data_IF_111202766961
#
_entry.id   IF_111202766961
#
_cell.length_a   1.000
_cell.length_b   1.000
_cell.length_c   1.000
_cell.angle_alpha   90.00
_cell.angle_beta   90.00
_cell.angle_gamma   90.00
#
_symmetry.space_group_name_H-M   'P 1'
#
loop_
_entity.id
_entity.type
_entity.pdbx_description
1 polymer ?
#
# COMPACT_ATOMS: atom_id res chain seq x y z
N UNK A 1 -2.48 18.24 7.90
CA UNK A 1 -3.26 18.85 8.96
C UNK A 1 -2.25 19.19 10.15
N UNK A 2 -0.89 19.27 9.72
CA UNK A 2 0.08 20.74 10.80
C UNK A 2 1.12 19.18 11.41
N UNK A 3 0.66 18.02 10.55
CA UNK A 3 2.19 16.30 11.27
C UNK A 3 2.89 16.94 9.82
N UNK A 4 4.73 16.43 11.06
CA UNK A 4 5.28 16.35 10.21
C UNK A 4 5.58 14.99 9.79
N UNK A 5 5.79 14.72 8.70
CA UNK A 5 5.79 13.24 8.22
C UNK A 5 7.30 12.83 7.78
N UNK A 6 7.68 11.58 8.43
CA UNK A 6 9.06 11.00 7.58
C UNK A 6 8.72 9.59 6.93
N UNK A 7 8.55 9.71 5.41
CA UNK A 7 8.65 7.77 4.94
C UNK A 7 9.82 7.50 4.97
N UNK A 8 10.45 6.30 5.77
CA UNK A 8 11.26 5.21 5.42
C UNK A 8 10.73 4.13 4.69
N UNK A 9 11.92 4.36 3.51
CA UNK A 9 11.74 3.42 1.97
C UNK A 9 13.27 2.68 1.68
N UNK A 10 13.46 1.61 1.89
CA UNK A 10 14.51 0.87 1.33
C UNK A 10 14.70 0.87 0.17
N UNK A 11 13.53 0.76 -0.95
CA UNK A 11 14.39 0.54 -2.40
C UNK A 11 14.72 2.06 -3.12
N UNK A 12 15.13 1.90 -3.83
CA UNK A 12 15.80 3.18 -4.89
C UNK A 12 14.40 4.02 -4.95
N UNK A 13 13.45 3.53 -5.83
CA UNK A 13 12.32 4.48 -5.97
C UNK A 13 11.34 4.00 -5.51
N UNK A 14 10.27 5.09 -4.98
CA UNK A 14 8.89 4.72 -4.57
C UNK A 14 8.14 4.38 -5.33
N UNK A 15 7.53 3.35 -4.82
CA UNK A 15 6.08 2.62 -5.44
C UNK A 15 6.74 1.40 -6.33
N UNK A 16 7.26 0.81 -5.92
CA UNK A 16 8.30 -0.54 -6.45
C UNK A 16 7.16 -1.22 -6.82
N UNK A 17 6.78 -1.80 -5.53
CA UNK A 17 5.35 -2.82 -5.69
C UNK A 17 4.11 -2.30 -6.85
N UNK A 18 3.34 -1.07 -6.38
CA UNK A 18 2.76 -0.59 -7.42
C UNK A 18 3.02 -0.44 -8.83
N UNK A 19 4.07 -0.22 -9.19
CA UNK A 19 4.07 -0.25 -10.48
C UNK A 19 4.14 -1.34 -11.27
N UNK A 20 4.35 -2.52 -10.36
CA UNK A 20 4.42 -3.90 -11.15
C UNK A 20 2.74 -4.33 -11.18
N UNK A 21 2.24 -3.61 -10.47
CA UNK A 21 0.33 -4.53 -10.41
C UNK A 21 -0.54 -4.10 -11.70
N UNK A 22 -1.32 -4.67 -12.09
CA UNK A 22 -2.10 -4.82 -13.19
C UNK A 22 -1.11 -4.44 -15.01
N UNK A 23 -0.03 -5.80 -14.68
CA UNK A 23 0.80 -5.32 -15.49
C UNK A 23 1.29 -4.55 -16.08
N UNK A 24 1.86 -3.70 -15.28
CA UNK A 24 3.09 -2.40 -15.02
C UNK A 24 1.70 -1.13 -15.43
N UNK A 25 0.49 -1.19 -15.84
CA UNK A 25 -0.70 -0.12 -15.77
C UNK A 25 -0.94 0.38 -14.78
N UNK A 26 -0.73 -0.51 -13.67
CA UNK A 26 -1.65 -0.18 -11.84
C UNK A 26 -2.94 -0.16 -12.20
N UNK A 27 -3.68 -1.05 -11.71
CA UNK A 27 -5.11 -1.28 -11.47
C UNK A 27 -4.99 -0.44 -9.82
N UNK A 28 -5.64 0.65 -10.06
CA UNK A 28 -6.06 1.78 -8.92
C UNK A 28 -7.20 1.47 -8.16
N UNK A 29 -8.43 1.11 -8.77
CA UNK A 29 -9.24 0.84 -7.83
C UNK A 29 -10.39 0.07 -8.62
N UNK A 30 -11.58 -0.60 -8.08
CA UNK A 30 -12.54 -1.11 -8.92
C UNK A 30 -13.74 0.12 -8.63
N UNK A 31 -14.49 0.12 -10.13
CA UNK A 31 -15.40 1.36 -10.08
C UNK A 31 -16.63 0.56 -9.64
N UNK A 32 -17.02 0.32 -8.50
CA UNK A 32 -17.96 -0.46 -7.69
C UNK A 32 -18.82 0.23 -6.48
N UNK A 33 -20.16 0.25 -6.17
CA UNK A 33 -20.65 0.60 -5.16
C UNK A 33 -20.07 -0.16 -3.84
N UNK A 34 -19.74 0.87 -2.73
CA UNK A 34 -19.42 0.22 -1.64
C UNK A 34 -20.58 -1.47 -1.20
N UNK A 35 -21.57 -1.46 -1.62
CA UNK A 35 -22.16 -3.10 -1.56
C UNK A 35 -21.81 -3.77 -1.92
N UNK A 36 -21.08 -3.96 -3.50
CA UNK A 36 -20.35 -4.81 -4.17
C UNK A 36 -18.86 -4.74 -3.91
N UNK A 37 -18.09 -3.98 -3.31
CA UNK A 37 -17.37 -3.81 -2.68
C UNK A 37 -16.98 -4.96 -1.37
N UNK A 38 -17.75 -4.87 -0.74
CA UNK A 38 -18.15 -5.00 0.80
C UNK A 38 -18.34 -6.91 0.51
N UNK A 39 -19.54 -7.06 -0.63
CA UNK A 39 -19.42 -8.30 -0.70
C UNK A 39 -18.29 -9.47 -1.53
N UNK A 40 -17.48 -8.65 -2.48
CA UNK A 40 -16.50 -9.24 -2.59
C UNK A 40 -15.06 -9.05 -1.88
N UNK A 41 -15.13 -8.65 -0.22
CA UNK A 41 -14.24 -9.24 0.16
C UNK A 41 -14.57 -10.58 1.03
N UNK A 42 -14.02 -11.55 0.76
CA UNK A 42 -14.24 -12.72 1.74
C UNK A 42 -13.95 -12.42 2.96
N UNK A 43 -14.33 -13.92 3.51
CA UNK A 43 -14.09 -13.65 5.18
C UNK A 43 -14.60 -12.26 5.77
N UNK A 44 -13.60 -11.65 6.79
CA UNK A 44 -14.38 -10.45 7.36
C UNK A 44 -14.04 -9.14 6.86
N UNK A 45 -14.78 -9.10 6.04
CA UNK A 45 -15.24 -8.05 5.27
C UNK A 45 -15.91 -6.68 6.00
N UNK A 46 -16.47 -6.91 7.14
CA UNK A 46 -17.20 -6.08 8.17
C UNK A 46 -15.96 -5.36 8.99
N UNK A 47 -14.95 -5.64 8.97
CA UNK A 47 -13.72 -4.73 9.61
C UNK A 47 -13.18 -3.50 8.95
N UNK A 48 -13.46 -3.81 7.62
CA UNK A 48 -13.28 -2.71 6.75
C UNK A 48 -13.76 -1.80 6.28
N UNK A 49 -15.54 -2.10 6.92
CA UNK A 49 -16.50 -0.93 6.66
C UNK A 49 -16.52 0.27 6.63
N UNK A 50 -16.14 0.62 7.89
CA UNK A 50 -15.85 1.95 8.47
C UNK A 50 -14.74 3.04 7.55
N UNK A 51 -13.57 2.12 7.00
CA UNK A 51 -12.50 2.65 6.27
C UNK A 51 -12.72 2.80 4.89
N UNK A 52 -13.89 1.78 4.61
CA UNK A 52 -14.18 1.99 2.93
C UNK A 52 -15.45 2.47 2.40
N UNK A 53 -16.17 3.21 3.62
CA UNK A 53 -16.98 4.35 3.71
C UNK A 53 -16.77 5.41 4.04
N UNK A 54 -15.52 5.85 4.38
CA UNK A 54 -14.85 7.35 4.92
C UNK A 54 -13.94 7.44 3.48
N UNK A 55 -13.58 6.36 2.90
CA UNK A 55 -12.56 6.57 1.59
C UNK A 55 -13.03 5.32 0.39
N UNK A 56 -14.30 5.85 -0.76
CA UNK A 56 -14.79 4.77 -0.90
C UNK A 56 -13.77 4.82 -2.58
N UNK A 57 -14.09 4.02 -3.31
CA UNK A 57 -13.66 3.93 -4.72
C UNK A 57 -13.54 5.10 -5.60
N UNK A 58 -14.52 5.47 -5.97
CA UNK A 58 -14.75 6.86 -6.24
C UNK A 58 -14.01 8.22 -5.68
N UNK A 59 -13.66 8.55 -4.60
CA UNK A 59 -13.07 8.97 -4.01
C UNK A 59 -11.71 8.80 -4.43
N UNK A 60 -11.22 7.34 -4.37
CA UNK A 60 -9.84 7.17 -4.82
C UNK A 60 -9.70 7.44 -6.05
N UNK A 61 -10.67 7.41 -7.25
CA UNK A 61 -10.23 8.03 -8.58
C UNK A 61 -10.40 9.60 -8.40
N UNK A 62 -11.37 10.00 -8.20
CA UNK A 62 -11.03 11.77 -7.60
C UNK A 62 -9.85 12.25 -7.49
N UNK A 63 -9.21 11.57 -5.91
CA UNK A 63 -8.12 11.66 -5.74
C UNK A 63 -7.00 11.90 -7.02
N UNK A 64 -6.70 11.03 -7.42
CA UNK A 64 -5.99 10.73 -8.96
C UNK A 64 -5.98 11.81 -10.01
N UNK A 65 -8.03 11.86 -10.27
CA UNK A 65 -7.34 12.85 -10.96
C UNK A 65 -7.52 14.36 -10.43
N UNK A 66 -7.51 14.67 -9.11
CA UNK A 66 -6.79 16.08 -8.38
C UNK A 66 -5.48 15.90 -8.39
N UNK A 67 -4.74 14.85 -8.73
CA UNK A 67 -2.75 14.89 -8.84
C UNK A 67 -3.24 14.76 -10.42
N UNK A 68 -4.00 15.35 -11.57
CA UNK A 68 -3.75 15.75 -12.33
C UNK A 68 -3.36 14.24 -13.18
N UNK A 69 -3.94 12.88 -13.14
CA UNK A 69 -4.08 11.13 -13.28
C UNK A 69 -5.12 11.39 -13.94
N UNK A 70 -5.35 11.25 -15.39
CA UNK A 70 -6.81 10.98 -15.77
C UNK A 70 -6.83 9.46 -15.97
N UNK A 71 -8.23 9.10 -15.51
CA UNK A 71 -8.07 7.35 -15.13
C UNK A 71 -9.50 6.92 -16.00
N UNK A 72 -9.31 5.64 -16.42
CA UNK A 72 -10.37 4.97 -17.34
C UNK A 72 -10.87 3.78 -17.08
N UNK A 73 -12.34 3.42 -16.99
CA UNK A 73 -12.87 2.50 -16.62
C UNK A 73 -12.86 1.04 -17.42
N UNK A 74 -12.15 0.00 -17.06
CA UNK A 74 -12.25 -0.92 -18.21
C UNK A 74 -13.38 -1.88 -18.25
N UNK A 75 -13.05 -3.08 -18.45
CA UNK A 75 -14.00 -4.44 -18.51
C UNK A 75 -13.72 -4.78 -16.68
N UNK A 76 -14.92 -5.36 -16.23
CA UNK A 76 -14.74 -5.71 -15.03
C UNK A 76 -14.52 -4.90 -14.13
N UNK A 77 -15.12 -3.37 -14.12
CA UNK A 77 -14.98 -2.17 -13.46
C UNK A 77 -13.69 -1.75 -13.25
N UNK A 78 -12.95 -2.38 -13.59
CA UNK A 78 -11.34 -1.97 -13.16
C UNK A 78 -10.93 -0.80 -13.94
N UNK A 79 -9.78 0.14 -12.90
CA UNK A 79 -9.78 1.38 -12.98
C UNK A 79 -8.16 1.70 -13.14
N UNK A 80 -7.65 2.05 -14.19
CA UNK A 80 -6.70 2.22 -14.79
C UNK A 80 -6.22 3.78 -15.32
N UNK A 81 -5.04 4.26 -15.13
CA UNK A 81 -4.47 5.73 -15.91
C UNK A 81 -5.22 5.64 -17.33
N UNK A 82 -5.09 6.69 -17.69
CA UNK A 82 -5.41 6.51 -19.52
C UNK A 82 -4.51 5.97 -20.23
N UNK A 83 -2.96 6.48 -19.64
CA UNK A 83 -2.06 6.26 -20.15
C UNK A 83 -1.85 4.77 -20.29
N UNK A 84 -2.12 3.92 -19.29
CA UNK A 84 -1.81 2.80 -18.94
C UNK A 84 -0.12 2.47 -18.39
N UNK A 85 0.41 3.80 -18.18
CA UNK A 85 1.54 4.26 -17.37
C UNK A 85 1.42 3.64 -15.47
N UNK A 86 1.97 2.85 -14.74
CA UNK A 86 1.86 2.66 -13.44
C UNK A 86 2.25 3.84 -13.46
N UNK A 87 3.48 4.37 -14.12
CA UNK A 87 4.91 5.82 -13.27
C UNK A 87 3.93 6.76 -13.00
N UNK A 88 2.62 7.11 -14.24
CA UNK A 88 1.74 8.37 -13.41
C UNK A 88 1.10 8.04 -12.30
N UNK A 89 0.82 7.17 -12.08
CA UNK A 89 0.38 6.87 -10.32
C UNK A 89 1.00 7.59 -9.77
N UNK A 90 2.17 6.48 -9.89
CA UNK A 90 3.57 6.52 -8.53
C UNK A 90 4.48 8.09 -8.44
N UNK A 91 4.28 8.64 -9.72
CA UNK A 91 5.06 9.84 -10.31
C UNK A 91 4.04 10.98 -9.46
N UNK A 92 2.73 10.70 -9.77
CA UNK A 92 1.54 11.46 -9.04
C UNK A 92 1.49 11.80 -7.26
N UNK A 93 1.62 10.74 -6.63
CA UNK A 93 1.92 10.12 -5.23
C UNK A 93 3.37 11.26 -4.98
N UNK A 94 4.11 10.53 -6.02
CA UNK A 94 5.69 11.42 -5.08
C UNK A 94 5.93 12.49 -5.35
N UNK A 95 5.11 13.57 -6.37
CA UNK A 95 4.44 14.85 -6.63
C UNK A 95 4.38 15.40 -5.32
N UNK A 96 3.00 14.71 -5.08
CA UNK A 96 2.17 14.71 -3.95
C UNK A 96 3.25 14.67 -2.38
N UNK A 97 3.57 13.76 -2.05
CA UNK A 97 4.70 13.90 -1.01
C UNK A 97 5.67 14.76 -0.80
N UNK A 98 6.37 15.49 -2.27
CA UNK A 98 6.96 16.75 -2.21
C UNK A 98 6.06 18.38 -1.94
N UNK A 99 5.21 17.67 -2.77
CA UNK A 99 4.35 19.02 -2.39
C UNK A 99 3.79 19.33 -0.39
N UNK A 100 3.23 18.46 -0.12
CA UNK A 100 3.10 18.46 1.36
C UNK A 100 3.97 18.35 2.04
N UNK A 101 5.69 18.15 1.56
CA UNK A 101 7.08 18.34 2.72
C UNK A 101 7.32 17.50 3.10
N UNK A 102 6.97 16.24 2.90
CA UNK A 102 7.06 14.76 3.65
C UNK A 102 8.61 13.96 3.59
N UNK A 103 9.19 13.96 4.57
CA UNK A 103 10.66 13.44 4.23
C UNK A 103 11.18 12.50 4.09
N UNK A 104 11.32 11.92 3.18
CA UNK A 104 11.35 10.34 2.31
C UNK A 104 13.44 10.45 3.00
N UNK A 105 13.69 8.98 3.56
CA UNK A 105 14.80 8.41 3.73
C UNK A 105 14.80 6.98 3.31
N UNK A 106 15.79 7.09 2.48
CA UNK A 106 16.21 5.81 2.08
C UNK A 106 16.87 5.03 3.10
N UNK A 107 16.11 4.38 4.25
CA UNK A 107 16.35 3.60 5.35
C UNK A 107 15.56 2.41 5.84
N UNK A 108 15.24 1.30 5.67
CA UNK A 108 15.05 -0.06 6.04
C UNK A 108 14.42 0.24 7.64
N UNK A 109 13.35 0.55 7.98
CA UNK A 109 12.82 0.25 9.54
C UNK A 109 12.47 -1.19 9.68
N UNK A 110 13.60 -1.61 11.23
CA UNK A 110 13.77 -2.91 11.60
C UNK A 110 12.97 -3.09 13.22
N UNK A 111 12.61 -2.24 13.32
CA UNK A 111 12.07 -2.06 15.13
C UNK A 111 11.43 -0.85 15.00
N UNK A 112 9.35 -1.21 15.59
CA UNK A 112 9.23 0.17 16.26
C UNK A 112 8.93 -0.07 17.29
N UNK A 113 9.74 1.21 18.16
CA UNK A 113 9.85 1.37 19.55
C UNK A 113 8.51 1.69 20.60
N UNK A 114 8.98 1.22 20.93
CA UNK A 114 7.54 1.25 22.21
C UNK A 114 8.13 1.69 24.30
N UNK A 115 7.30 2.63 24.80
CA UNK A 115 7.59 2.27 26.34
C UNK A 115 6.22 2.84 26.76
N UNK A 116 6.64 2.23 28.07
CA UNK A 116 5.29 2.72 28.45
C UNK A 116 4.01 2.38 27.71
N UNK A 117 3.65 1.44 27.17
CA UNK A 117 2.49 0.79 26.43
C UNK A 117 2.20 2.20 24.89
N UNK A 118 3.12 2.83 24.84
CA UNK A 118 2.77 4.07 23.92
C UNK A 118 4.18 4.08 22.69
N UNK A 119 3.97 3.77 21.79
CA UNK A 119 5.17 4.52 20.40
C UNK A 119 6.13 5.46 20.77
N UNK A 120 7.26 5.20 21.05
CA UNK A 120 8.28 6.04 21.14
C UNK A 120 9.06 6.53 19.50
N UNK A 121 8.63 5.76 18.61
CA UNK A 121 9.65 6.27 17.44
C UNK A 121 9.99 4.92 16.49
N UNK A 122 10.53 4.81 15.48
CA UNK A 122 11.27 3.90 14.53
C UNK A 122 12.82 3.39 14.82
N UNK A 123 12.78 2.10 15.06
CA UNK A 123 14.34 2.20 14.48
C UNK A 123 14.69 1.83 13.18
N UNK A 124 15.39 2.76 12.65
CA UNK A 124 15.88 1.92 11.21
C UNK A 124 17.22 1.13 11.27
N UNK A 125 17.62 0.92 10.21
CA UNK A 125 19.14 -0.07 10.13
C UNK A 125 20.22 1.18 10.14
N UNK A 126 19.55 2.37 10.21
CA UNK A 126 21.34 3.36 10.35
C UNK A 126 20.32 4.20 11.33
N UNK A 127 19.63 4.49 12.01
CA UNK A 127 19.39 5.75 13.67
C UNK A 127 18.10 5.20 13.94
N UNK A 128 17.70 5.90 15.53
CA UNK A 128 16.39 5.94 15.63
C UNK A 128 15.42 7.32 15.37
N UNK A 129 14.22 6.88 14.91
CA UNK A 129 13.84 8.00 14.49
C UNK A 129 12.43 8.38 15.34
N UNK A 130 12.63 9.40 16.33
CA UNK A 130 11.65 9.97 17.43
C UNK A 130 10.16 10.15 16.51
N UNK A 131 9.05 9.37 16.85
CA UNK A 131 7.37 9.53 16.41
C UNK A 131 6.64 9.33 18.10
N UNK A 132 5.65 10.37 17.35
CA UNK A 132 4.33 10.13 18.64
C UNK A 132 3.29 9.03 17.95
N UNK A 133 3.60 8.71 16.56
CA UNK A 133 2.83 7.70 15.82
C UNK A 133 3.17 7.02 14.88
N UNK A 134 3.22 6.09 14.34
CA UNK A 134 3.77 5.23 13.23
C UNK A 134 2.70 4.73 12.20
N UNK A 135 2.55 5.05 11.40
CA UNK A 135 2.06 3.96 10.06
C UNK A 135 2.83 2.90 9.48
N UNK A 136 2.44 1.68 9.84
CA UNK A 136 3.05 0.54 9.72
C UNK A 136 2.74 0.12 8.23
N UNK A 137 2.90 0.33 7.28
CA UNK A 137 2.93 0.19 5.99
C UNK A 137 3.59 -0.46 4.66
N UNK A 138 4.28 -1.40 5.34
CA UNK A 138 5.48 -2.16 5.07
C UNK A 138 5.42 -3.25 3.81
N UNK A 139 3.97 -3.30 3.22
CA UNK A 139 3.40 -4.56 2.43
C UNK A 139 3.09 -5.72 3.12
N UNK A 140 2.96 -6.88 2.40
CA UNK A 140 2.64 -8.42 2.94
C UNK A 140 4.05 -9.01 2.46
N UNK A 141 3.76 -10.23 1.89
CA UNK A 141 5.22 -11.49 1.37
C UNK A 141 4.77 -11.35 0.14
N UNK A 142 4.16 -11.29 -1.02
CA UNK A 142 4.06 -11.04 -2.14
C UNK A 142 5.22 -10.49 -3.01
N UNK A 143 5.82 -10.91 -4.16
CA UNK A 143 6.65 -10.42 -4.50
C UNK A 143 8.07 -9.84 -3.38
N UNK A 144 8.60 -10.40 -3.10
CA UNK A 144 9.69 -9.94 -1.83
C UNK A 144 10.87 -8.93 -2.78
N UNK A 145 10.74 -8.87 -4.00
CA UNK A 145 11.85 -8.38 -4.41
C UNK A 145 11.95 -6.79 -4.66
N UNK A 146 10.44 -6.34 -4.30
CA UNK A 146 9.80 -5.25 -4.51
C UNK A 146 9.75 -4.75 -2.87
N UNK A 147 10.27 -5.27 -2.18
CA UNK A 147 10.29 -4.91 -0.62
C UNK A 147 9.52 -5.14 0.31
N UNK A 148 8.39 -6.34 -0.24
CA UNK A 148 7.37 -6.68 0.41
C UNK A 148 7.59 -8.22 1.14
N UNK A 149 8.66 -8.06 2.48
CA UNK A 149 9.52 -9.01 2.97
C UNK A 149 8.78 -9.96 4.04
N UNK A 150 7.49 -9.26 4.59
CA UNK A 150 7.02 -9.64 5.63
C UNK A 150 7.74 -8.82 6.92
N UNK A 151 8.25 -7.92 6.76
CA UNK A 151 9.07 -6.87 7.85
C UNK A 151 7.87 -6.71 9.25
N UNK A 152 6.65 -5.83 8.53
CA UNK A 152 5.83 -5.55 9.29
C UNK A 152 5.09 -6.50 10.28
N UNK A 153 5.17 -7.68 9.83
CA UNK A 153 3.97 -9.24 10.55
C UNK A 153 5.72 -9.43 11.88
N UNK A 154 6.64 -9.19 11.77
CA UNK A 154 7.42 -9.40 12.83
C UNK A 154 7.32 -8.14 14.17
N UNK A 155 7.25 -6.74 13.15
CA UNK A 155 7.37 -5.68 14.10
C UNK A 155 5.72 -5.34 14.48
N UNK A 156 4.73 -5.94 14.19
CA UNK A 156 3.70 -5.79 15.19
C UNK A 156 3.55 -7.48 15.98
N UNK A 157 3.95 -8.71 15.64
CA UNK A 157 4.12 -9.03 16.82
C UNK A 157 4.70 -8.59 18.14
N UNK A 158 5.90 -7.89 17.91
CA UNK A 158 6.69 -7.65 18.84
C UNK A 158 6.48 -6.75 19.73
N UNK A 159 5.02 -5.89 18.98
CA UNK A 159 4.17 -5.18 19.73
C UNK A 159 3.22 -5.56 20.25
N UNK A 160 2.46 -6.87 20.06
CA UNK A 160 1.24 -7.82 21.32
C UNK A 160 0.38 -7.62 20.33
N UNK A 161 0.72 -8.24 18.81
CA UNK A 161 -0.58 -8.03 17.93
C UNK A 161 -0.71 -9.74 17.30
N UNK A 162 -1.37 -10.16 17.59
CA UNK A 162 -1.90 -10.99 16.57
C UNK A 162 -1.63 -11.37 15.38
N UNK A 163 -0.90 -11.63 14.86
CA UNK A 163 -0.74 -12.55 13.07
C UNK A 163 -1.51 -13.67 12.76
N UNK A 164 -2.37 -13.23 11.81
CA UNK A 164 -2.95 -14.31 11.21
C UNK A 164 -2.02 -15.16 10.32
N UNK A 165 -1.66 -16.49 10.01
CA UNK A 165 -0.47 -16.76 9.40
C UNK A 165 -0.86 -16.14 7.79
N UNK A 166 -0.28 -15.96 6.96
CA UNK A 166 -0.31 -15.54 5.48
C UNK A 166 -0.64 -16.65 4.89
N UNK A 167 -1.43 -16.95 4.03
CA UNK A 167 -1.97 -17.29 3.08
C UNK A 167 -2.01 -17.32 1.79
N UNK A 168 -1.79 -17.98 0.42
CA UNK A 168 -2.17 -17.48 -0.93
C UNK A 168 -3.66 -17.68 -1.36
N UNK A 169 -3.42 -15.98 -2.06
CA UNK A 169 -5.29 -16.14 -2.00
C UNK A 169 -5.15 -16.20 -3.34
N UNK A 170 -4.34 -15.20 -4.81
CA UNK A 170 -4.14 -15.55 -5.69
C UNK A 170 -3.12 -15.84 -6.58
N UNK A 171 -2.88 -17.40 -6.97
CA UNK A 171 -1.95 -17.61 -7.08
C UNK A 171 -1.78 -18.03 -8.96
N UNK A 172 -0.91 -18.09 -9.52
CA UNK A 172 -0.99 -18.35 -11.08
C UNK A 172 -0.90 -19.99 -11.45
N UNK A 173 -1.63 -20.66 -11.75
CA UNK A 173 -1.56 -21.58 -12.15
C UNK A 173 -0.38 -21.83 -13.51
N UNK A 174 -0.15 -23.41 -12.76
CA UNK A 174 1.62 -23.24 -14.16
C UNK A 174 0.70 -24.60 -14.40
N UNK A 175 0.99 -25.19 -16.07
CA UNK A 175 1.04 -26.61 -16.44
C UNK A 175 2.11 -26.78 -17.59
N UNK A 176 2.72 -28.05 -17.32
CA UNK A 176 3.77 -28.49 -18.34
C UNK A 176 3.30 -28.97 -19.43
N UNK A 177 1.39 -28.74 -19.84
CA UNK A 177 0.76 -28.79 -21.70
C UNK A 177 1.79 -28.14 -22.33
N UNK A 178 2.00 -28.69 -23.23
CA UNK A 178 2.85 -27.53 -24.86
C UNK A 178 1.68 -27.05 -25.40
N UNK A 179 0.70 -27.03 -24.96
CA UNK A 179 -0.80 -26.70 -25.60
C UNK A 179 -1.51 -25.43 -25.10
N UNK A 180 -0.74 -25.01 -23.55
CA UNK A 180 -1.15 -23.87 -22.67
C UNK A 180 -0.85 -22.17 -23.00
#
# INVERSE_FOLDING_TARGET
>A
QGAQVTLLEPNERLGKKLNITGKGRCNVTNDCDQETLMTNIPGNGRFLYSALTRFTPQDAMAFFETLGVPLKVERGNRVFPVSDRSFDISGALERELRRLKVRILRERAVEITAEGGRVTGVQSDRQHHPADAVVLATGGVSYPGTGSTGDGYAMAAALGHTITAPRGSLVPLESSDADC
#
